data_IF_873147872396
#
_entry.id   IF_873147872396
#
_cell.length_a   1.000
_cell.length_b   1.000
_cell.length_c   1.000
_cell.angle_alpha   90.00
_cell.angle_beta   90.00
_cell.angle_gamma   90.00
#
_symmetry.space_group_name_H-M   'P 1'
#
loop_
_entity.id
_entity.type
_entity.pdbx_description
1 polymer ?
#
# COMPACT_ATOMS: atom_id res chain seq x y z
N UNK A 1 11.78 -6.54 -6.41
CA UNK A 1 11.09 -6.88 -5.41
C UNK A 1 9.91 -5.91 -4.91
N UNK A 2 8.31 -6.61 -4.32
CA UNK A 2 7.46 -5.80 -3.97
C UNK A 2 6.66 -6.24 -2.98
N UNK A 3 6.73 -5.59 -2.09
CA UNK A 3 6.12 -6.13 -1.14
C UNK A 3 5.04 -5.68 -0.47
N UNK A 4 3.67 -6.57 -0.26
CA UNK A 4 2.28 -6.23 0.67
C UNK A 4 2.41 -6.69 1.47
N UNK A 5 2.16 -6.14 2.79
CA UNK A 5 1.90 -6.30 3.77
C UNK A 5 0.55 -6.61 4.25
N UNK A 6 -0.04 -7.72 4.62
CA UNK A 6 -1.15 -8.87 5.37
C UNK A 6 -1.13 -9.04 6.59
N UNK A 7 -2.19 -8.27 7.55
CA UNK A 7 -2.06 -8.70 9.06
C UNK A 7 -3.42 -8.79 9.14
N UNK A 8 -3.72 -10.04 10.30
CA UNK A 8 -4.95 -9.65 10.28
C UNK A 8 -5.92 -9.00 10.69
N UNK A 9 -7.08 -8.85 9.77
CA UNK A 9 -8.29 -7.86 9.95
C UNK A 9 -7.89 -6.58 8.58
N UNK A 10 -6.80 -7.02 7.50
CA UNK A 10 -6.65 -6.31 6.07
C UNK A 10 -7.89 -6.21 6.10
N UNK A 11 -8.22 -4.79 5.09
CA UNK A 11 -9.27 -5.27 3.56
C UNK A 11 -8.79 -5.71 2.53
N UNK A 12 -9.57 -6.56 1.99
CA UNK A 12 -9.11 -7.04 0.66
C UNK A 12 -9.06 -7.19 -0.46
N UNK A 13 -10.20 -5.92 -0.43
CA UNK A 13 -10.28 -5.29 -2.19
C UNK A 13 -9.12 -4.43 -2.03
N UNK A 14 -8.54 -4.03 -1.19
CA UNK A 14 -7.62 -2.63 -0.76
C UNK A 14 -5.75 -3.32 -1.19
N UNK A 15 -6.25 -4.73 -0.56
CA UNK A 15 -4.85 -5.73 -0.68
C UNK A 15 -5.18 -6.15 -2.08
N UNK A 16 -6.15 -7.19 -2.56
CA UNK A 16 -5.85 -7.70 -3.86
C UNK A 16 -5.64 -7.28 -5.20
N UNK A 17 -6.62 -5.73 -5.39
CA UNK A 17 -6.59 -5.30 -6.29
C UNK A 17 -5.41 -4.53 -6.94
N UNK A 18 -4.71 -3.52 -6.14
CA UNK A 18 -3.29 -3.21 -6.26
C UNK A 18 -2.65 -4.42 -6.19
N UNK A 19 -2.72 -6.13 -6.18
CA UNK A 19 -1.74 -6.71 -6.01
C UNK A 19 -1.93 -7.17 -7.66
N UNK A 20 -3.14 -7.64 -7.71
CA UNK A 20 -3.52 -7.86 -9.01
C UNK A 20 -2.51 -6.93 -10.38
N UNK A 21 -3.63 -5.67 -10.39
CA UNK A 21 -2.60 -4.48 -11.19
C UNK A 21 -1.43 -4.55 -10.65
N UNK A 22 -0.21 -4.37 -10.03
CA UNK A 22 1.24 -5.01 -10.22
C UNK A 22 1.66 -6.31 -10.45
N UNK A 23 0.96 -7.48 -10.88
CA UNK A 23 1.08 -8.63 -11.45
C UNK A 23 1.00 -8.88 -12.49
N UNK A 24 -0.21 -7.90 -12.93
CA UNK A 24 -0.51 -7.81 -14.81
C UNK A 24 0.75 -6.50 -15.40
N UNK A 25 1.06 -6.07 -14.81
CA UNK A 25 2.11 -5.09 -14.93
C UNK A 25 3.79 -6.14 -15.19
N UNK A 26 3.47 -7.57 -14.82
CA UNK A 26 4.51 -8.46 -14.13
C UNK A 26 5.86 -8.13 -13.46
N UNK A 27 5.44 -7.25 -12.61
CA UNK A 27 6.14 -6.92 -11.14
C UNK A 27 6.25 -8.69 -10.74
N UNK A 28 7.37 -8.18 -9.70
CA UNK A 28 7.72 -9.45 -8.84
C UNK A 28 6.94 -9.15 -7.29
N UNK A 29 5.90 -9.57 -7.06
CA UNK A 29 5.18 -9.41 -5.61
C UNK A 29 4.93 -10.20 -4.68
N UNK A 30 5.14 -10.20 -3.55
CA UNK A 30 5.32 -11.06 -2.41
C UNK A 30 4.29 -10.45 -1.62
N UNK A 31 3.55 -11.13 -1.05
CA UNK A 31 2.93 -11.01 0.00
C UNK A 31 3.16 -11.39 1.17
N UNK A 32 3.15 -10.50 2.29
CA UNK A 32 4.24 -11.05 3.50
C UNK A 32 3.14 -11.04 4.38
N UNK A 33 2.99 -11.48 5.83
CA UNK A 33 1.79 -12.02 6.34
C UNK A 33 2.74 -11.69 7.84
N UNK A 34 2.00 -10.64 8.27
CA UNK A 34 2.65 -10.26 9.74
C UNK A 34 1.34 -10.72 10.76
N UNK A 35 2.31 -11.28 11.99
CA UNK A 35 1.97 -11.76 12.78
C UNK A 35 1.59 -13.93 12.69
N UNK A 36 0.85 -13.74 11.11
CA UNK A 36 0.48 -15.36 10.71
C UNK A 36 1.06 -15.48 8.93
N UNK A 37 1.38 -16.48 8.78
CA UNK A 37 1.40 -16.78 7.45
C UNK A 37 0.26 -16.92 6.80
N UNK A 38 -1.10 -17.04 7.49
CA UNK A 38 -2.48 -16.81 6.64
C UNK A 38 -3.20 -16.20 7.20
N UNK A 39 -2.84 -14.72 6.84
CA UNK A 39 -3.60 -13.37 7.39
C UNK A 39 -5.31 -13.67 7.06
N UNK A 40 -5.90 -13.29 7.74
CA UNK A 40 -7.44 -13.15 7.41
C UNK A 40 -7.98 -11.73 7.33
N UNK A 41 -8.63 -11.37 6.39
CA UNK A 41 -9.43 -9.81 5.73
C UNK A 41 -10.40 -9.96 6.63
N UNK A 42 -10.81 -8.51 7.01
CA UNK A 42 -11.88 -8.21 7.86
C UNK A 42 -13.15 -8.70 7.30
N UNK A 43 -13.56 -9.03 6.25
CA UNK A 43 -14.86 -9.73 5.66
C UNK A 43 -14.51 -11.41 5.64
N UNK A 44 -13.68 -12.28 6.60
CA UNK A 44 -13.26 -13.20 6.79
C UNK A 44 -12.91 -14.36 5.58
N UNK A 45 -12.17 -13.64 4.85
CA UNK A 45 -11.25 -14.41 3.72
C UNK A 45 -9.57 -14.43 4.01
N UNK A 46 -9.59 -15.75 4.00
CA UNK A 46 -8.20 -16.05 4.54
C UNK A 46 -7.32 -16.14 3.03
N UNK A 47 -5.79 -15.35 3.29
CA UNK A 47 -4.95 -15.36 2.14
C UNK A 47 -3.52 -16.22 2.70
N UNK A 48 -3.19 -17.10 1.82
CA UNK A 48 -2.11 -17.45 2.04
C UNK A 48 -1.24 -16.60 1.48
N UNK A 49 0.46 -16.29 2.25
CA UNK A 49 1.50 -15.44 2.09
C UNK A 49 2.67 -16.08 1.56
N UNK A 50 3.04 -15.25 0.95
CA UNK A 50 4.10 -15.81 0.21
C UNK A 50 5.33 -16.18 1.05
N UNK A 51 5.40 -14.89 1.72
CA UNK A 51 6.40 -15.21 2.65
C UNK A 51 5.92 -14.56 4.38
N UNK A 52 6.91 -15.06 5.54
CA UNK A 52 6.83 -14.21 6.64
C UNK A 52 7.49 -13.00 7.08
N UNK A 53 7.07 -12.78 8.01
CA UNK A 53 8.33 -11.44 8.21
C UNK A 53 9.56 -11.39 8.96
N UNK A 54 9.64 -13.26 8.99
CA UNK A 54 11.62 -13.61 9.23
C UNK A 54 12.14 -13.74 7.98
N UNK A 55 11.40 -13.67 6.48
CA UNK A 55 11.67 -13.65 5.32
C UNK A 55 11.79 -12.49 4.59
N UNK A 56 11.84 -11.15 5.44
CA UNK A 56 11.13 -10.14 4.87
C UNK A 56 12.98 -9.79 4.32
N UNK A 57 13.61 -9.14 3.48
CA UNK A 57 14.94 -9.28 3.40
C UNK A 57 14.98 -7.59 2.72
N UNK A 58 15.52 -6.92 3.25
CA UNK A 58 15.50 -5.09 3.09
C UNK A 58 16.87 -4.88 2.37
N UNK A 59 17.23 -4.68 1.26
CA UNK A 59 17.89 -4.56 0.36
C UNK A 59 17.93 -4.37 -1.30
N UNK A 60 18.80 -3.64 -2.25
CA UNK A 60 18.60 -2.93 -2.78
C UNK A 60 18.08 -4.03 -4.12
N UNK A 61 16.98 -5.00 -4.02
CA UNK A 61 15.74 -5.65 -4.66
C UNK A 61 14.83 -4.84 -4.91
N UNK A 62 14.42 -4.72 -2.83
CA UNK A 62 12.70 -3.60 -2.62
C UNK A 62 12.75 -2.59 -4.37
N UNK A 63 11.41 -2.69 -4.33
CA UNK A 63 11.40 -1.62 -5.59
C UNK A 63 10.09 -0.51 -4.87
N UNK A 64 9.24 -1.38 -4.17
CA UNK A 64 8.03 -0.59 -3.60
C UNK A 64 7.20 -1.82 -1.88
N UNK A 65 6.72 -0.56 -1.38
CA UNK A 65 6.09 -1.68 -0.04
C UNK A 65 4.82 -1.16 -0.14
N UNK A 66 3.57 -1.92 -0.35
CA UNK A 66 2.57 -1.63 0.01
C UNK A 66 1.75 -1.85 1.29
N UNK A 67 0.81 -0.95 1.86
CA UNK A 67 0.26 -1.42 3.15
C UNK A 67 -1.33 -1.00 2.87
N UNK A 68 -2.13 -2.09 3.34
CA UNK A 68 -3.35 -2.22 2.72
C UNK A 68 -4.18 -1.74 4.31
N UNK A 69 -5.49 -1.15 3.86
CA UNK A 69 -6.25 -0.08 5.35
C UNK A 69 -6.61 -1.95 5.86
N UNK A 70 -7.99 -1.36 6.45
CA UNK A 70 -8.96 -2.06 7.15
C UNK A 70 -8.61 -2.46 8.73
N UNK A 71 -9.46 -2.58 9.30
CA UNK A 71 -9.19 -2.43 10.63
C UNK A 71 -9.57 -3.87 11.88
N UNK A 72 -8.68 -4.14 12.64
CA UNK A 72 -7.82 -4.27 13.28
C UNK A 72 -6.56 -4.47 12.45
N UNK A 73 -5.90 -4.72 11.15
CA UNK A 73 -5.09 -5.16 10.34
C UNK A 73 -4.13 -3.65 10.14
N UNK A 74 -4.88 -2.36 9.77
CA UNK A 74 -3.75 -0.97 9.96
C UNK A 74 -3.09 -1.24 11.46
N UNK A 75 -3.79 -1.43 12.64
CA UNK A 75 -3.05 -1.06 13.72
C UNK A 75 -1.94 -2.12 13.98
N UNK A 76 -2.15 -4.02 13.24
CA UNK A 76 -1.43 -4.37 13.38
C UNK A 76 -0.44 -4.18 12.55
N UNK A 77 -0.34 -3.61 11.68
CA UNK A 77 0.79 -3.35 10.56
C UNK A 77 1.24 -2.28 11.39
N UNK A 78 0.80 -1.50 12.21
CA UNK A 78 1.56 -0.10 12.73
C UNK A 78 2.44 -0.68 14.15
N UNK A 79 2.00 -1.46 14.17
CA UNK A 79 2.96 -2.22 15.61
C UNK A 79 4.06 -3.24 15.00
N UNK A 80 3.79 -3.83 14.09
CA UNK A 80 5.08 -5.08 13.25
C UNK A 80 6.49 -4.09 13.49
N UNK A 81 7.74 -4.57 13.78
CA UNK A 81 8.87 -3.94 14.19
C UNK A 81 8.84 -4.04 12.53
N UNK A 82 8.79 -5.37 11.30
CA UNK A 82 9.33 -5.43 10.37
C UNK A 82 8.86 -4.07 9.38
N UNK A 83 7.27 -4.00 9.96
CA UNK A 83 6.68 -3.46 8.67
C UNK A 83 7.48 -1.74 8.93
N UNK A 84 7.73 -0.90 10.16
CA UNK A 84 7.88 0.25 10.45
C UNK A 84 9.52 0.17 10.32
N UNK A 85 10.27 -1.32 9.92
CA UNK A 85 11.57 -1.19 9.76
C UNK A 85 11.71 -1.21 7.85
N UNK A 86 10.94 -1.63 7.07
CA UNK A 86 10.85 -1.70 5.82
C UNK A 86 10.21 0.02 5.34
N UNK A 87 9.49 0.49 6.37
CA UNK A 87 9.18 1.66 6.28
C UNK A 87 9.94 2.93 6.14
N UNK A 88 10.99 3.05 6.94
CA UNK A 88 12.27 3.46 7.36
C UNK A 88 13.27 3.16 6.06
N UNK A 89 13.36 1.80 5.77
CA UNK A 89 14.34 1.64 4.59
C UNK A 89 14.09 2.51 3.30
N UNK A 90 12.64 2.42 3.34
CA UNK A 90 12.21 2.51 1.45
C UNK A 90 12.30 4.28 1.94
N UNK A 91 12.30 4.71 2.93
CA UNK A 91 12.16 6.35 3.04
C UNK A 91 13.74 6.65 3.17
N UNK A 92 14.57 5.65 3.66
CA UNK A 92 16.50 6.45 3.49
C UNK A 92 16.82 6.07 1.87
N UNK A 93 16.03 5.29 1.59
CA UNK A 93 16.32 5.07 -0.08
C UNK A 93 15.74 5.18 -1.17
N UNK A 94 14.95 6.43 -0.72
CA UNK A 94 13.70 7.21 -1.95
C UNK A 94 12.93 5.76 -2.67
N UNK A 95 12.64 4.61 -2.19
CA UNK A 95 12.03 3.48 -2.45
C UNK A 95 10.23 4.36 -2.10
N UNK A 96 9.37 3.74 -3.34
CA UNK A 96 7.94 4.04 -3.01
C UNK A 96 7.57 3.31 -2.16
N UNK A 97 6.54 4.02 -1.40
CA UNK A 97 5.58 3.64 -0.07
C UNK A 97 3.93 3.99 -0.52
N UNK A 98 3.54 3.14 -1.03
CA UNK A 98 1.89 2.44 -1.39
C UNK A 98 1.47 2.56 0.31
N UNK A 99 -0.06 3.75 0.24
CA UNK A 99 -0.96 3.17 1.39
C UNK A 99 -2.34 3.64 0.85
N UNK A 100 -3.06 3.11 1.68
CA UNK A 100 -4.59 3.28 1.69
C UNK A 100 -5.68 3.15 2.10
N UNK A 101 -6.59 3.48 2.26
CA UNK A 101 -7.82 3.89 3.77
C UNK A 101 -6.84 4.68 4.88
N UNK A 102 -7.46 3.43 6.23
CA UNK A 102 -6.67 3.74 7.15
C UNK A 102 -5.41 4.21 7.00
N UNK A 103 -4.21 2.79 6.45
CA UNK A 103 -3.51 3.35 6.44
C UNK A 103 -1.99 3.84 6.32
N UNK A 104 -2.51 5.18 5.34
CA UNK A 104 -1.62 6.34 5.39
C UNK A 104 -1.16 6.98 7.12
N UNK A 105 -2.66 6.68 7.72
CA UNK A 105 -2.20 6.62 9.15
C UNK A 105 -0.69 6.61 9.73
N UNK A 106 -0.45 5.50 9.51
CA UNK A 106 0.91 5.01 10.21
C UNK A 106 1.93 6.30 9.69
N UNK A 107 2.12 6.61 8.33
CA UNK A 107 3.04 7.32 7.58
C UNK A 107 2.84 8.75 8.38
N UNK A 108 1.63 8.89 8.21
CA UNK A 108 1.20 10.87 9.27
C UNK A 108 2.06 10.73 10.47
N UNK A 109 1.44 9.37 11.24
CA UNK A 109 2.37 9.18 12.54
C UNK A 109 3.49 9.38 12.87
N UNK A 110 4.03 9.27 11.61
CA UNK A 110 5.74 8.60 11.79
C UNK A 110 6.40 10.49 11.28
N UNK A 111 5.37 11.13 10.80
CA UNK A 111 5.96 12.66 10.13
C UNK A 111 6.08 12.44 8.99
N UNK A 112 6.26 11.39 8.23
CA UNK A 112 6.27 11.44 6.71
C UNK A 112 5.58 12.40 5.38
N UNK A 113 4.32 12.28 5.93
CA UNK A 113 3.24 13.15 5.50
C UNK A 113 3.92 14.87 5.30
N UNK A 114 4.57 15.26 6.02
CA UNK A 114 4.81 16.63 6.65
C UNK A 114 4.88 17.27 5.21
N UNK A 115 4.03 18.63 4.97
CA UNK A 115 4.26 19.13 3.43
C UNK A 115 3.93 18.81 2.94
N UNK A 116 3.14 17.29 2.14
CA UNK A 116 2.99 16.50 1.55
C UNK A 116 1.44 16.52 1.50
N UNK A 117 0.79 16.45 -0.02
CA UNK A 117 -0.72 16.21 -0.73
C UNK A 117 -0.50 14.35 -0.26
N UNK A 118 -1.29 14.29 0.37
CA UNK A 118 -2.01 12.73 0.92
C UNK A 118 -3.54 12.82 1.44
N UNK A 119 -3.88 11.40 0.93
CA UNK A 119 -5.62 11.46 1.48
C UNK A 119 -5.62 10.24 2.02
N UNK A 120 -7.14 9.88 2.64
CA UNK A 120 -6.83 8.91 3.73
C UNK A 120 -8.17 8.29 3.67
N UNK A 121 -8.95 7.36 4.20
CA UNK A 121 -9.88 7.15 4.34
C UNK A 121 -10.88 8.07 5.44
N UNK A 122 -12.03 9.06 5.45
CA UNK A 122 -12.59 9.48 6.25
C UNK A 122 -12.61 9.86 7.87
N UNK A 123 -12.16 10.64 7.95
CA UNK A 123 -11.97 10.39 10.02
C UNK A 123 -10.60 10.32 10.04
N UNK A 124 -9.58 9.76 9.31
CA UNK A 124 -8.08 9.46 9.65
C UNK A 124 -7.59 10.45 9.29
N UNK A 125 -8.31 11.66 9.09
CA UNK A 125 -7.07 13.00 8.27
C UNK A 125 -5.92 13.86 9.66
N UNK A 126 -6.57 13.78 11.03
CA UNK A 126 -6.27 13.76 12.20
C UNK A 126 -4.82 13.24 12.61
N UNK A 127 -4.90 12.25 11.98
CA UNK A 127 -3.33 11.14 11.92
C UNK A 127 -2.87 12.10 10.72
N UNK A 128 -2.59 12.63 9.73
CA UNK A 128 -1.71 12.95 8.85
C UNK A 128 -1.14 14.42 9.06
N UNK A 129 -0.47 14.62 10.40
CA UNK A 129 0.32 15.85 10.82
C UNK A 129 1.11 16.43 9.52
N UNK A 130 0.41 17.69 9.41
CA UNK A 130 1.19 18.38 8.50
C UNK A 130 1.06 18.15 7.18
N UNK A 131 0.27 17.48 6.69
CA UNK A 131 -0.07 17.00 4.93
C UNK A 131 -1.04 18.07 4.48
N UNK A 132 -1.12 18.30 3.58
CA UNK A 132 -1.99 19.23 2.66
C UNK A 132 -2.76 17.68 2.31
N UNK A 133 -4.06 17.62 3.15
CA UNK A 133 -5.26 16.21 2.62
C UNK A 133 -6.34 17.34 1.65
N UNK A 134 -6.26 16.17 0.59
CA UNK A 134 -6.64 15.91 -0.51
C UNK A 134 -8.18 15.43 -0.61
N UNK A 135 -9.01 16.13 -1.67
CA UNK A 135 -10.19 15.52 -1.76
C UNK A 135 -10.00 15.05 -3.29
N UNK A 136 -9.86 13.60 -3.29
CA UNK A 136 -9.20 12.77 -4.40
C UNK A 136 -9.13 11.47 -3.86
N UNK A 137 -9.40 10.67 -5.23
CA UNK A 137 -9.47 9.02 -4.85
C UNK A 137 -7.67 8.36 -4.15
N UNK A 138 -7.09 9.65 -5.15
CA UNK A 138 -5.99 8.75 -5.35
C UNK A 138 -4.35 9.91 -5.28
N UNK A 139 -3.17 9.84 -4.48
CA UNK A 139 -2.43 10.82 -4.86
C UNK A 139 -1.11 10.46 -4.43
N UNK A 140 0.03 10.63 -5.38
CA UNK A 140 0.89 10.48 -5.40
C UNK A 140 2.26 12.10 -5.26
N UNK A 141 2.83 12.09 -4.24
CA UNK A 141 3.56 13.04 -4.11
C UNK A 141 5.13 12.29 -3.27
N UNK A 142 6.16 13.11 -4.07
CA UNK A 142 7.60 12.05 -4.08
C UNK A 142 7.14 10.74 -4.08
N UNK A 143 7.46 10.14 -3.36
CA UNK A 143 7.55 9.09 -3.32
C UNK A 143 6.68 8.33 -1.95
N UNK A 144 5.54 8.66 -1.87
CA UNK A 144 4.42 8.40 -1.24
C UNK A 144 3.31 8.24 -2.12
N UNK A 145 2.42 7.36 -2.34
CA UNK A 145 1.18 7.53 -2.98
C UNK A 145 -0.23 6.52 -2.29
N UNK A 146 -0.72 7.33 -1.71
CA UNK A 146 -1.86 7.16 -0.86
C UNK A 146 -3.03 7.52 -1.66
N UNK A 147 -4.09 6.70 -1.33
CA UNK A 147 -5.96 6.11 -1.46
C UNK A 147 -6.55 6.42 -0.50
N UNK A 148 -8.02 6.76 -0.43
CA UNK A 148 -8.84 7.02 -0.01
C UNK A 148 -9.46 6.12 0.76
N UNK A 149 -9.45 4.69 0.15
CA UNK A 149 -10.17 3.09 0.76
C UNK A 149 -10.52 2.54 -0.38
N UNK A 150 -11.69 1.49 -0.40
CA UNK A 150 -11.45 0.43 -1.57
C UNK A 150 -12.16 1.01 -2.37
N UNK A 151 -13.38 1.92 -2.75
CA UNK A 151 -13.17 2.02 -3.98
C UNK A 151 -12.23 2.74 -4.77
N UNK A 152 -11.01 3.00 -4.34
CA UNK A 152 -9.93 3.64 -5.15
C UNK A 152 -9.04 2.67 -5.54
N UNK A 153 -9.03 1.08 -4.74
CA UNK A 153 -7.93 0.28 -5.06
C UNK A 153 -7.37 -0.07 -6.54
N UNK A 154 -8.52 -0.17 -7.27
CA UNK A 154 -8.42 -0.05 -8.30
C UNK A 154 -7.06 1.09 -9.36
N UNK A 155 -7.58 2.04 -8.95
CA UNK A 155 -6.93 3.14 -9.49
C UNK A 155 -5.84 3.58 -8.54
N UNK A 156 -5.33 3.23 -7.04
CA UNK A 156 -4.15 2.79 -6.25
C UNK A 156 -3.00 2.04 -7.33
N UNK A 157 -3.87 0.60 -7.33
CA UNK A 157 -2.94 -0.37 -7.96
C UNK A 157 -2.73 0.42 -9.23
N UNK A 158 -3.25 1.16 -10.49
CA UNK A 158 -2.73 1.76 -11.25
C UNK A 158 -1.66 2.74 -11.16
N UNK A 159 -1.94 3.60 -10.32
CA UNK A 159 -1.29 4.64 -10.02
C UNK A 159 0.29 4.08 -9.52
N UNK A 160 0.31 3.10 -8.62
CA UNK A 160 1.69 2.29 -8.47
C UNK A 160 1.94 1.60 -9.60
N UNK A 161 1.46 0.99 -10.28
CA UNK A 161 1.98 0.63 -11.81
C UNK A 161 2.98 1.74 -12.67
N UNK A 162 2.46 3.10 -12.68
CA UNK A 162 2.41 4.34 -12.82
C UNK A 162 4.11 4.70 -12.32
N UNK A 163 4.11 4.84 -11.26
CA UNK A 163 5.26 4.95 -10.30
C UNK A 163 6.62 4.29 -10.19
N UNK A 164 6.15 2.84 -11.37
CA UNK A 164 6.99 1.88 -11.40
C UNK A 164 7.82 1.37 -12.99
N UNK A 165 6.42 1.51 -13.74
CA UNK A 165 6.86 1.23 -15.30
C UNK A 165 6.42 2.47 -15.84
N UNK A 166 5.90 3.76 -15.46
CA UNK A 166 5.48 5.02 -15.87
C UNK A 166 3.66 4.62 -16.80
N UNK A 167 3.52 5.86 -17.21
CA UNK A 167 2.15 6.38 -17.51
C UNK A 167 1.66 5.17 -19.24
N UNK A 168 2.61 5.25 -19.71
CA UNK A 168 2.22 3.88 -20.94
C UNK A 168 1.71 2.31 -19.73
N UNK A 169 2.30 2.13 -19.72
CA UNK A 169 2.28 0.50 -18.69
C UNK A 169 0.53 0.80 -18.18
N UNK A 170 0.53 1.93 -17.50
CA UNK A 170 -0.65 2.10 -16.64
C UNK A 170 -2.19 2.35 -17.13
N UNK A 171 -1.63 3.24 -18.10
CA UNK A 171 -2.86 3.00 -19.21
C UNK A 171 -3.43 1.98 -19.94
N UNK A 172 -2.27 1.21 -20.56
CA UNK A 172 -2.35 0.01 -21.33
C UNK A 172 -3.18 -1.24 -20.19
N UNK A 173 -2.75 -1.17 -18.88
CA UNK A 173 -3.34 -1.95 -18.28
C UNK A 173 -4.90 -1.58 -18.04
N UNK A 174 -5.24 0.21 -17.49
CA UNK A 174 -6.40 0.42 -17.55
C UNK A 174 -7.35 -0.30 -18.56
N UNK A 175 -6.74 -0.27 -19.85
CA UNK A 175 -7.58 -0.45 -20.60
C UNK A 175 -8.31 -2.11 -21.19
N UNK A 176 -7.11 -2.65 -20.49
CA UNK A 176 -7.27 -4.41 -20.53
C UNK A 176 -8.34 -5.09 -19.37
N UNK A 177 -7.79 -4.03 -18.06
CA UNK A 177 -9.31 -3.99 -17.13
C UNK A 177 -10.43 -3.65 -17.74
N UNK A 178 -10.59 -2.96 -18.88
CA UNK A 178 -11.90 -1.97 -19.13
C UNK A 178 -12.12 -1.31 -18.31
N UNK A 179 -11.66 -0.22 -17.53
CA UNK A 179 -11.28 0.63 -16.39
C UNK A 179 -11.66 2.49 -17.24
N UNK A 180 -11.70 2.29 -18.22
CA UNK A 180 -12.14 3.42 -19.16
C UNK A 180 -13.23 3.36 -19.47
N UNK A 181 -14.48 2.88 -18.84
CA UNK A 181 -15.79 3.07 -19.14
C UNK A 181 -16.14 3.79 -18.36
#
# INVERSE_FOLDING_TARGET
MIYVFLADGFEETEAIAPIDMLRRAKLDVKLVGVGTSTPTSSHGIRVTADLTEAEVKLDSSVQLIVLPGGMPGTLNLEKSPVVQSAIKYCVENGIPVGAICAAPSILGKLGLLNGRKAVCFPGFEQYLTGAEVMNKLCVTDGQFTTACGAGAAIEFGLKLVNVLCGEKRSAELRSAIVADR
#
